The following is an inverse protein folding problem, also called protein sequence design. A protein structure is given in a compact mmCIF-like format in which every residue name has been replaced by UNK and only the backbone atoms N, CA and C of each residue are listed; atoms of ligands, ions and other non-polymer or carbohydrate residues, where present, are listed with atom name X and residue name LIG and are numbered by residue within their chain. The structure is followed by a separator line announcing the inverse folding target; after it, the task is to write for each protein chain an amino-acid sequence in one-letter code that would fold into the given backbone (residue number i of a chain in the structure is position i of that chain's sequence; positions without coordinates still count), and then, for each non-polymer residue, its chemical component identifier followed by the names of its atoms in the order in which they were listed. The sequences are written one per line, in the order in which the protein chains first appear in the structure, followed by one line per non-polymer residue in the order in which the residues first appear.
data_IF_375203408177
#
_entry.id   IF_375203408177
#
_cell.length_a   1.000
_cell.length_b   1.000
_cell.length_c   1.000
_cell.angle_alpha   90.00
_cell.angle_beta   90.00
_cell.angle_gamma   90.00
#
_symmetry.space_group_name_H-M   'P 1'
#
loop_
_entity.id
_entity.type
_entity.pdbx_description
1 polymer ?
#
# COMPACT_ATOMS: atom_id res chain seq x y z
N UNK A 1 14.29 -6.44 4.26
CA UNK A 1 12.88 -5.79 3.38
C UNK A 1 12.11 -6.95 2.93
N UNK A 2 13.07 -8.38 2.52
CA UNK A 2 12.39 -10.02 2.58
C UNK A 2 11.27 -9.81 3.22
N UNK A 3 11.37 -10.32 4.36
CA UNK A 3 10.52 -10.49 5.50
C UNK A 3 9.39 -9.82 5.57
N UNK A 4 9.56 -8.18 5.48
CA UNK A 4 8.75 -7.18 5.76
C UNK A 4 7.47 -7.42 4.64
N UNK A 5 7.98 -8.05 3.19
CA UNK A 5 7.07 -8.28 1.97
C UNK A 5 6.18 -9.26 2.22
N UNK A 6 6.97 -10.25 2.95
CA UNK A 6 6.50 -11.67 3.11
C UNK A 6 5.05 -11.34 4.00
N UNK A 7 5.72 -10.55 5.07
CA UNK A 7 4.30 -10.54 5.97
C UNK A 7 3.15 -9.32 5.58
N UNK A 8 3.61 -8.42 4.51
CA UNK A 8 2.94 -7.71 3.82
C UNK A 8 1.92 -8.35 2.92
N UNK A 9 2.42 -9.42 2.04
CA UNK A 9 2.04 -10.28 1.46
C UNK A 9 0.93 -11.11 2.46
N UNK A 10 1.19 -11.35 3.34
CA UNK A 10 0.46 -12.19 4.34
C UNK A 10 -0.95 -11.03 4.94
N UNK A 11 -0.67 -10.40 5.27
CA UNK A 11 -2.14 -9.81 5.69
C UNK A 11 -2.69 -8.98 4.73
N UNK A 12 -2.25 -8.57 3.06
CA UNK A 12 -3.22 -8.38 1.90
C UNK A 12 -4.34 -9.97 1.91
N UNK A 13 -3.58 -10.83 1.35
CA UNK A 13 -4.25 -12.09 1.24
C UNK A 13 -4.87 -12.34 2.45
N UNK A 14 -4.69 -12.20 4.02
CA UNK A 14 -6.24 -12.73 5.00
C UNK A 14 -6.84 -11.46 4.90
N UNK A 15 -6.77 -9.87 4.36
CA UNK A 15 -7.76 -9.13 4.35
C UNK A 15 -8.49 -9.05 2.84
N UNK A 16 -8.29 -10.13 2.07
CA UNK A 16 -8.90 -10.86 0.75
C UNK A 16 -9.76 -11.52 1.32
N UNK A 17 -9.18 -12.41 1.66
CA UNK A 17 -10.19 -13.47 1.69
C UNK A 17 -11.34 -13.20 2.85
N UNK A 18 -11.01 -12.13 3.71
CA UNK A 18 -12.50 -11.57 4.84
C UNK A 18 -13.18 -11.05 3.83
N UNK A 19 -12.58 -10.01 3.20
CA UNK A 19 -13.36 -9.18 2.10
C UNK A 19 -14.34 -10.16 1.07
N UNK A 20 -13.47 -10.98 0.65
CA UNK A 20 -14.30 -12.04 -0.34
C UNK A 20 -15.11 -12.79 0.16
N UNK A 21 -15.44 -13.04 1.37
CA UNK A 21 -16.06 -13.77 2.39
C UNK A 21 -17.48 -12.82 1.96
N UNK A 22 -17.34 -11.58 2.16
CA UNK A 22 -18.40 -10.38 2.48
C UNK A 22 -18.31 -9.38 2.30
N UNK A 23 -18.24 -8.99 0.78
CA UNK A 23 -17.76 -7.31 0.43
C UNK A 23 -18.00 -6.46 0.69
N UNK A 24 -19.94 -6.78 1.52
CA UNK A 24 -20.40 -5.90 1.99
C UNK A 24 -20.25 -5.21 3.24
N UNK A 25 -19.56 -5.98 3.68
CA UNK A 25 -18.93 -5.35 5.58
C UNK A 25 -18.52 -3.98 5.30
N UNK A 26 -17.89 -4.03 4.25
CA UNK A 26 -16.95 -2.76 3.72
C UNK A 26 -17.61 -1.80 2.81
N UNK A 27 -18.62 -0.91 3.56
CA UNK A 27 -19.46 -0.05 2.97
C UNK A 27 -19.02 0.81 2.20
N UNK A 28 -17.77 1.49 2.79
CA UNK A 28 -17.26 2.64 2.13
C UNK A 28 -15.00 2.29 2.60
N UNK A 29 -14.54 2.86 1.55
CA UNK A 29 -13.19 2.45 0.96
C UNK A 29 -12.50 2.60 2.82
N UNK A 30 -12.89 3.56 3.42
CA UNK A 30 -12.17 3.87 4.83
C UNK A 30 -12.27 2.77 5.74
N UNK A 31 -13.18 1.48 5.52
CA UNK A 31 -13.50 1.14 6.26
C UNK A 31 -12.49 -0.57 6.25
N UNK A 32 -11.98 -0.35 4.90
CA UNK A 32 -11.08 -1.52 4.63
C UNK A 32 -9.77 -0.45 4.49
N UNK A 33 -9.82 0.69 4.75
CA UNK A 33 -8.41 1.54 5.13
C UNK A 33 -7.92 0.98 6.57
N UNK A 34 -9.02 1.00 7.64
CA UNK A 34 -8.58 1.02 8.87
C UNK A 34 -8.59 -0.39 9.35
N UNK A 35 -9.05 -1.18 8.34
CA UNK A 35 -9.11 -2.74 8.97
C UNK A 35 -7.64 -3.20 8.67
N UNK A 36 -7.16 -2.91 7.22
CA UNK A 36 -5.98 -2.74 7.19
C UNK A 36 -4.72 -2.25 7.59
N UNK A 37 -5.13 -1.28 7.83
CA UNK A 37 -3.88 -0.33 8.62
C UNK A 37 -3.85 -1.33 10.64
N UNK A 38 -4.68 -1.59 10.44
CA UNK A 38 -4.94 -2.54 11.92
C UNK A 38 -4.15 -3.47 12.07
N UNK A 39 -4.48 -4.08 10.95
CA UNK A 39 -3.58 -5.47 11.09
C UNK A 39 -2.58 -4.99 10.70
N UNK A 40 -1.46 -4.24 9.95
CA UNK A 40 0.00 -3.89 9.12
C UNK A 40 0.06 -3.36 11.02
N UNK A 41 -0.07 -2.54 11.84
CA UNK A 41 0.07 -2.24 12.89
C UNK A 41 0.42 -3.06 14.33
N UNK A 42 -0.35 -4.17 14.19
CA UNK A 42 -0.38 -5.54 14.76
C UNK A 42 0.78 -6.68 14.49
N UNK A 43 1.95 -6.18 13.80
CA UNK A 43 2.83 -6.48 12.70
C UNK A 43 4.03 -6.10 13.18
N UNK A 44 4.59 -7.00 14.47
CA UNK A 44 5.90 -5.90 15.03
C UNK A 44 7.09 -6.05 14.14
N UNK A 45 6.75 -6.70 13.17
CA UNK A 45 8.09 -6.25 11.94
C UNK A 45 8.19 -4.92 11.53
N UNK A 46 7.30 -4.33 11.18
CA UNK A 46 6.89 -3.05 10.65
C UNK A 46 7.30 -1.63 12.32
N UNK A 47 7.58 -2.01 13.27
CA UNK A 47 7.78 -1.03 14.50
C UNK A 47 9.48 -0.92 14.33
N UNK A 48 9.62 0.61 14.52
CA UNK A 48 10.81 1.01 14.44
C UNK A 48 11.34 1.91 15.61
N UNK A 49 12.16 1.28 15.95
CA UNK A 49 12.95 1.91 16.98
C UNK A 49 13.72 3.60 17.31
N UNK A 50 13.35 4.21 17.48
CA UNK A 50 13.79 5.84 17.47
C UNK A 50 14.39 6.02 19.06
N UNK A 51 15.76 6.30 19.06
CA UNK A 51 16.63 6.84 19.72
C UNK A 51 16.40 7.95 19.95
N UNK A 52 16.42 8.46 21.27
CA UNK A 52 16.35 9.96 21.40
C UNK A 52 17.82 10.48 21.45
N UNK A 53 18.13 11.30 20.85
CA UNK A 53 19.32 12.36 20.63
C UNK A 53 19.73 13.35 20.40
N UNK A 54 19.82 14.30 20.32
CA UNK A 54 20.36 16.16 20.42
C UNK A 54 19.61 16.42 18.96
N UNK A 55 19.06 15.89 18.18
CA UNK A 55 18.92 15.60 16.89
C UNK A 55 16.86 16.50 17.53
N UNK A 56 16.67 15.32 17.95
CA UNK A 56 14.90 15.11 18.24
C UNK A 56 14.76 15.75 20.36
N UNK A 57 15.66 16.55 20.54
CA UNK A 57 15.34 17.32 21.87
C UNK A 57 14.05 17.08 22.42
N UNK A 58 13.16 17.88 21.07
CA UNK A 58 11.43 17.96 21.09
C UNK A 58 11.30 16.51 21.80
N UNK A 59 11.61 15.15 21.82
CA UNK A 59 11.20 14.05 22.94
C UNK A 59 11.83 13.98 23.43
N UNK A 60 12.77 14.62 24.26
CA UNK A 60 13.34 14.65 25.66
C UNK A 60 11.92 14.90 26.76
N UNK A 61 10.92 15.66 26.64
CA UNK A 61 10.27 15.59 27.44
C UNK A 61 9.11 14.01 27.65
N UNK A 62 9.44 13.50 26.34
CA UNK A 62 8.96 12.35 27.05
C UNK A 62 9.45 11.03 27.34
N UNK A 63 11.39 11.31 27.14
CA UNK A 63 11.94 10.34 28.13
C UNK A 63 11.26 9.75 29.08
N UNK A 64 10.84 10.44 30.08
CA UNK A 64 10.83 10.29 31.36
C UNK A 64 9.32 9.13 31.19
N UNK A 65 9.24 9.22 30.34
CA UNK A 65 7.65 8.44 30.19
C UNK A 65 7.61 6.86 29.23
N UNK A 66 8.39 7.55 28.41
CA UNK A 66 8.95 6.59 26.63
C UNK A 66 10.35 5.49 27.12
N UNK A 67 11.24 6.42 28.29
CA UNK A 67 12.04 5.91 27.75
C UNK A 67 13.11 6.33 26.57
N UNK A 68 14.88 6.12 26.65
CA UNK A 68 15.71 6.62 25.65
C UNK A 68 15.24 6.29 24.47
N UNK A 69 14.38 4.86 24.48
CA UNK A 69 14.37 4.70 23.08
C UNK A 69 12.64 4.16 23.04
N UNK A 70 12.03 5.16 22.16
CA UNK A 70 10.51 5.34 21.49
C UNK A 70 10.58 3.92 20.67
N UNK A 71 9.11 3.20 20.81
CA UNK A 71 9.06 2.58 19.78
C UNK A 71 7.88 2.86 19.66
N UNK A 72 7.48 2.75 18.16
CA UNK A 72 6.80 3.24 17.11
C UNK A 72 5.98 2.43 16.42
N UNK A 73 5.18 2.02 15.65
CA UNK A 73 4.71 1.67 14.23
C UNK A 73 5.21 2.14 13.35
N UNK A 74 6.46 1.85 12.26
CA UNK A 74 6.73 2.76 11.15
C UNK A 74 5.38 2.61 9.68
N UNK A 75 4.28 1.93 10.08
CA UNK A 75 2.64 1.78 9.49
C UNK A 75 2.29 3.20 9.81
N UNK A 76 1.79 4.29 8.41
CA UNK A 76 1.14 5.30 8.73
C UNK A 76 -0.33 4.97 7.95
N UNK A 77 -1.29 5.95 8.34
CA UNK A 77 -1.82 6.67 7.73
C UNK A 77 -1.80 8.16 7.10
N UNK A 78 -2.10 8.26 5.79
CA UNK A 78 -2.48 9.60 5.25
C UNK A 78 -0.57 10.51 5.11
N UNK A 79 0.52 9.72 5.13
CA UNK A 79 1.53 9.57 5.76
C UNK A 79 2.32 11.25 5.17
N UNK A 80 2.26 12.21 6.07
CA UNK A 80 2.74 13.67 5.47
C UNK A 80 4.10 13.77 4.67
N UNK A 81 3.93 12.99 3.73
CA UNK A 81 4.99 13.90 2.53
C UNK A 81 4.24 14.83 1.23
N UNK A 82 5.20 14.87 0.17
CA UNK A 82 4.71 15.84 -0.56
C UNK A 82 3.48 15.31 -1.79
N UNK A 83 3.76 13.57 -0.97
CA UNK A 83 2.59 12.86 -1.81
C UNK A 83 1.89 11.68 -1.01
N UNK A 84 0.63 12.41 -0.82
CA UNK A 84 -0.16 11.49 0.45
C UNK A 84 -0.27 9.70 -0.17
N UNK A 85 -0.28 8.90 0.46
CA UNK A 85 -0.49 7.56 0.65
C UNK A 85 -1.48 7.21 1.47
N UNK A 86 -2.43 6.61 1.29
CA UNK A 86 -3.53 5.50 2.61
C UNK A 86 -2.71 5.46 3.49
N UNK A 87 -1.97 4.40 2.84
CA UNK A 87 -0.76 3.73 4.46
C UNK A 87 0.43 3.48 3.40
N UNK A 88 1.12 4.11 4.79
CA UNK A 88 3.14 4.03 4.02
C UNK A 88 3.25 3.44 5.43
N UNK A 89 4.68 2.32 4.87
CA UNK A 89 5.72 1.92 5.48
C UNK A 89 7.14 2.99 5.86
N UNK A 90 7.11 3.54 7.17
CA UNK A 90 8.18 4.33 6.91
C UNK A 90 9.42 3.82 7.99
N UNK A 91 11.11 4.34 7.34
CA UNK A 91 11.69 4.02 8.28
C UNK A 91 12.91 5.18 8.54
N UNK A 92 13.24 5.29 9.60
CA UNK A 92 14.34 6.05 9.94
C UNK A 92 15.66 6.01 8.38
N UNK A 93 16.08 7.38 8.00
CA UNK A 93 16.90 7.14 7.15
C UNK A 93 18.28 6.98 7.67
N UNK A 94 19.16 6.23 7.93
CA UNK A 94 20.61 6.15 8.37
C UNK A 94 21.30 7.08 7.87
N UNK A 95 21.21 7.48 6.59
CA UNK A 95 22.22 8.66 6.20
C UNK A 95 22.07 9.84 6.26
N UNK A 96 20.49 10.03 6.18
CA UNK A 96 20.00 11.65 6.59
C UNK A 96 19.37 11.92 8.05
N UNK A 97 19.29 13.20 8.27
CA UNK A 97 18.66 13.24 9.75
C UNK A 97 17.50 12.14 9.66
N UNK A 98 17.37 11.95 11.44
CA UNK A 98 16.20 11.20 11.83
C UNK A 98 14.48 11.58 11.20
N UNK A 99 14.73 12.99 10.80
CA UNK A 99 13.79 13.61 10.36
C UNK A 99 12.67 13.49 9.04
N UNK A 100 14.12 12.39 7.93
CA UNK A 100 13.69 12.48 6.59
C UNK A 100 13.22 10.69 6.99
N UNK A 101 12.36 10.46 6.60
CA UNK A 101 11.78 9.08 7.14
C UNK A 101 11.71 8.60 5.53
N UNK A 102 12.66 7.60 5.12
CA UNK A 102 12.11 6.49 4.18
C UNK A 102 10.95 5.77 3.99
N UNK A 103 10.40 5.76 2.43
CA UNK A 103 9.11 5.21 2.11
C UNK A 103 9.42 3.86 1.73
N UNK A 104 9.44 2.57 1.80
CA UNK A 104 9.62 1.67 1.31
C UNK A 104 8.87 0.73 0.71
N UNK A 105 7.55 0.85 1.42
CA UNK A 105 6.44 0.56 0.56
C UNK A 105 5.02 1.55 1.02
N UNK A 106 4.39 1.67 -0.13
CA UNK A 106 2.69 2.48 0.16
C UNK A 106 1.96 1.62 -0.61
N UNK A 107 0.55 1.82 -0.02
CA UNK A 107 -0.53 1.07 -0.16
C UNK A 107 -1.36 2.48 -0.39
N UNK A 108 -2.28 1.96 -1.58
CA UNK A 108 -3.11 3.23 -1.89
C UNK A 108 -4.64 1.70 -2.50
N UNK A 109 -5.60 2.42 -1.88
CA UNK A 109 -6.77 1.44 -1.43
C UNK A 109 -8.10 2.43 -2.28
N UNK A 110 -8.52 1.72 -3.19
CA UNK A 110 -9.87 2.03 -3.69
C UNK A 110 -11.30 1.13 -3.06
N UNK A 111 -12.17 1.46 -3.47
CA UNK A 111 -13.45 0.81 -3.60
C UNK A 111 -14.20 0.99 -4.52
N UNK A 112 -14.56 0.43 -5.34
CA UNK A 112 -15.46 0.37 -6.56
C UNK A 112 -16.82 -0.25 -6.32
N UNK A 113 -17.80 0.65 -6.64
CA UNK A 113 -18.89 0.59 -6.94
C UNK A 113 -19.79 0.61 -7.71
N UNK A 114 -20.69 -0.58 -8.46
CA UNK A 114 -21.80 -0.63 -9.20
C UNK A 114 -21.92 1.12 -10.26
N UNK A 115 -21.52 2.31 -9.90
CA UNK A 115 -21.96 3.16 -10.51
C UNK A 115 -20.62 4.23 -9.85
N UNK A 116 -19.38 3.68 -9.74
CA UNK A 116 -18.36 4.42 -9.74
C UNK A 116 -17.56 4.71 -10.79
N UNK A 117 -17.03 5.67 -11.77
CA UNK A 117 -16.20 5.37 -12.79
C UNK A 117 -14.74 5.12 -12.35
N UNK A 118 -13.83 4.14 -11.95
CA UNK A 118 -12.94 3.79 -11.80
C UNK A 118 -11.35 4.62 -12.34
N UNK A 119 -12.01 6.24 -12.39
CA UNK A 119 -11.20 6.77 -13.45
C UNK A 119 -9.83 6.95 -11.99
N UNK A 120 -10.04 6.89 -11.09
CA UNK A 120 -9.39 7.50 -9.75
C UNK A 120 -8.08 6.78 -9.81
N UNK A 121 -8.41 5.16 -9.52
CA UNK A 121 -7.55 4.11 -9.53
C UNK A 121 -6.74 4.24 -10.26
N UNK A 122 -6.66 4.53 -11.70
CA UNK A 122 -5.44 5.10 -12.42
C UNK A 122 -4.41 5.54 -12.07
N UNK A 123 -5.26 7.24 -10.99
CA UNK A 123 -4.49 7.93 -10.76
C UNK A 123 -3.52 7.57 -9.41
N UNK A 124 -4.06 6.64 -8.80
CA UNK A 124 -3.38 6.18 -7.78
C UNK A 124 -1.98 5.84 -8.14
N UNK A 125 -2.33 4.67 -9.00
CA UNK A 125 -1.45 3.61 -9.81
C UNK A 125 -0.25 5.21 -10.72
N UNK A 126 -0.67 6.10 -10.86
CA UNK A 126 0.19 6.84 -11.29
C UNK A 126 1.04 8.08 -10.76
N UNK A 127 0.08 8.26 -9.23
CA UNK A 127 0.61 8.71 -8.06
C UNK A 127 2.11 7.76 -7.66
N UNK A 128 1.94 6.73 -7.41
CA UNK A 128 2.68 5.21 -7.31
C UNK A 128 3.82 5.41 -8.06
N UNK A 129 3.96 5.63 -9.55
CA UNK A 129 4.82 5.38 -10.37
C UNK A 129 5.66 6.79 -10.37
N UNK A 130 5.36 7.90 -9.76
CA UNK A 130 5.91 8.79 -9.79
C UNK A 130 6.53 9.10 -8.83
N UNK A 131 6.48 8.60 -7.31
CA UNK A 131 6.99 8.20 -6.51
C UNK A 131 8.53 7.19 -6.45
N UNK A 132 8.03 6.48 -7.27
CA UNK A 132 9.33 5.15 -7.59
C UNK A 132 9.97 6.06 -8.57
N UNK A 133 9.59 6.63 -9.20
CA UNK A 133 11.14 7.43 -10.48
C UNK A 133 11.76 8.11 -9.22
N UNK A 134 11.73 8.21 -8.37
CA UNK A 134 12.56 9.55 -7.32
C UNK A 134 13.27 8.20 -6.23
N UNK A 135 12.54 7.06 -6.36
CA UNK A 135 12.77 6.02 -4.78
C UNK A 135 12.82 4.84 -5.50
N UNK A 136 14.40 4.26 -6.13
CA UNK A 136 14.05 3.22 -7.50
C UNK A 136 13.50 1.99 -6.39
N UNK A 137 14.26 2.34 -5.37
CA UNK A 137 13.67 0.83 -4.58
C UNK A 137 12.54 0.73 -3.88
N UNK A 138 10.78 1.72 -4.06
CA UNK A 138 10.20 1.78 -3.42
C UNK A 138 9.39 0.43 -4.14
N UNK A 139 8.47 -0.04 -3.19
CA UNK A 139 6.99 -0.58 -3.68
C UNK A 139 5.84 0.07 -3.61
N UNK A 140 5.22 0.22 -4.60
CA UNK A 140 4.19 0.73 -4.38
C UNK A 140 2.87 -0.36 -5.16
N UNK A 141 1.75 -0.43 -3.90
CA UNK A 141 0.66 -1.69 -4.25
C UNK A 141 -0.63 -0.71 -4.29
N UNK A 142 -1.51 -0.88 -5.41
CA UNK A 142 -2.84 -0.13 -5.84
C UNK A 142 -3.31 -1.66 -5.71
N UNK A 143 -4.66 -1.42 -4.63
CA UNK A 143 -5.67 -2.32 -4.87
C UNK A 143 -7.08 -1.52 -5.28
N UNK A 144 -8.10 -2.01 -5.95
CA UNK A 144 -9.12 -1.71 -6.52
C UNK A 144 -10.15 -2.79 -5.79
N UNK A 145 -10.82 -2.79 -4.47
CA UNK A 145 -11.49 -3.85 -3.95
C UNK A 145 -12.93 -3.51 -4.29
N UNK A 146 -13.57 -4.88 -5.35
CA UNK A 146 -15.08 -4.14 -5.82
C UNK A 146 -16.05 -4.86 -5.37
N UNK A 147 -17.18 -4.19 -5.00
CA UNK A 147 -18.37 -4.36 -4.10
C UNK A 147 -19.72 -5.30 -6.07
N UNK A 148 -19.49 -4.39 -6.90
CA UNK A 148 -19.92 -5.27 -7.62
C UNK A 148 -19.87 -6.19 -8.40
N UNK A 149 -20.63 -7.32 -8.43
CA UNK A 149 -20.42 -8.45 -8.80
C UNK A 149 -20.21 -9.03 -10.34
N UNK A 150 -19.75 -7.60 -11.15
CA UNK A 150 -20.21 -8.09 -12.69
C UNK A 150 -18.93 -7.20 -13.09
N UNK A 151 -17.21 -7.00 -12.83
CA UNK A 151 -16.36 -6.83 -13.79
C UNK A 151 -15.87 -7.93 -14.78
N UNK A 152 -15.93 -7.80 -15.70
CA UNK A 152 -15.29 -9.13 -17.02
C UNK A 152 -13.85 -8.09 -17.10
N UNK A 153 -13.04 -9.24 -17.22
CA UNK A 153 -11.68 -9.32 -17.26
C UNK A 153 -11.60 -8.20 -18.96
N UNK A 154 -12.44 -8.09 -19.70
CA UNK A 154 -12.85 -7.96 -21.07
C UNK A 154 -12.70 -5.89 -20.89
N UNK A 155 -13.16 -5.96 -19.38
CA UNK A 155 -13.66 -4.65 -19.33
C UNK A 155 -12.08 -3.67 -18.50
N UNK A 156 -11.83 -4.60 -17.48
CA UNK A 156 -10.54 -4.41 -17.45
C UNK A 156 -9.63 -3.74 -18.37
N UNK A 157 -9.06 -4.64 -19.61
CA UNK A 157 -8.20 -4.15 -20.61
C UNK A 157 -8.69 -3.48 -21.27
N UNK A 158 -9.92 -3.23 -21.59
CA UNK A 158 -10.38 -1.92 -22.24
C UNK A 158 -10.25 -0.32 -21.49
N UNK A 159 -10.17 -0.52 -19.82
CA UNK A 159 -9.75 0.70 -19.53
C UNK A 159 -8.62 0.59 -19.15
N UNK A 160 -7.74 -0.30 -18.94
CA UNK A 160 -6.25 -0.30 -18.35
C UNK A 160 -5.50 -1.00 -19.16
N UNK A 161 -5.73 -1.09 -20.45
CA UNK A 161 -5.09 -1.45 -21.92
C UNK A 161 -3.49 -1.54 -22.15
N UNK A 162 -2.58 -0.64 -21.17
CA UNK A 162 -1.48 -0.25 -21.54
C UNK A 162 -0.29 -1.02 -19.63
N UNK A 163 -1.82 -1.88 -19.02
CA UNK A 163 -1.06 -2.66 -17.90
C UNK A 163 -1.04 -3.66 -17.90
N UNK A 164 0.19 -4.66 -17.85
CA UNK A 164 0.20 -5.71 -18.15
C UNK A 164 -0.63 -6.29 -16.99
N UNK A 165 -1.91 -7.34 -17.38
CA UNK A 165 -2.59 -8.15 -16.26
C UNK A 165 -2.12 -9.33 -16.64
N UNK A 166 -2.56 -9.96 -15.28
CA UNK A 166 -2.23 -10.99 -14.45
C UNK A 166 -3.50 -11.61 -13.94
N UNK A 167 -3.84 -13.01 -14.04
CA UNK A 167 -4.91 -13.39 -13.05
C UNK A 167 -4.34 -14.35 -12.31
N UNK A 168 -4.99 -14.01 -11.05
CA UNK A 168 -4.24 -14.50 -9.21
C UNK A 168 -5.30 -15.30 -9.20
N UNK A 169 -5.31 -16.79 -9.19
CA UNK A 169 -6.54 -17.58 -7.89
C UNK A 169 -5.83 -17.84 -6.76
N UNK A 170 -4.95 -17.50 -6.83
CA UNK A 170 -4.04 -18.24 -5.19
C UNK A 170 -4.05 -16.98 -4.29
N UNK A 171 -3.98 -15.99 -5.06
CA UNK A 171 -3.98 -14.81 -3.72
C UNK A 171 -2.82 -13.52 -4.52
N UNK A 172 -2.58 -12.59 -3.74
CA UNK A 172 -1.58 -11.16 -3.86
C UNK A 172 -0.41 -11.88 -3.66
N UNK A 173 0.29 -11.30 -5.13
CA UNK A 173 2.04 -11.48 -5.36
C UNK A 173 2.16 -10.30 -5.62
N UNK A 174 3.51 -10.02 -4.53
CA UNK A 174 4.16 -8.41 -4.55
C UNK A 174 5.85 -9.09 -5.11
N UNK A 175 5.53 -7.97 -6.44
CA UNK A 175 6.79 -7.95 -7.35
C UNK A 175 7.50 -7.21 -6.21
N UNK A 176 9.12 -7.27 -5.81
CA UNK A 176 10.09 -6.62 -5.25
C UNK A 176 10.30 -5.27 -6.61
N UNK A 177 10.52 -4.10 -5.85
CA UNK A 177 10.84 -3.02 -6.76
C UNK A 177 9.90 -2.58 -8.14
N UNK A 178 8.65 -2.98 -8.06
CA UNK A 178 7.87 -2.89 -8.74
C UNK A 178 6.44 -2.13 -8.34
N UNK A 179 6.15 -1.24 -9.24
CA UNK A 179 4.21 -0.51 -8.50
C UNK A 179 3.69 -1.98 -8.97
N UNK A 180 3.09 -2.83 -8.06
CA UNK A 180 2.05 -3.78 -7.86
C UNK A 180 0.65 -3.11 -8.07
N UNK A 181 -0.16 -4.03 -9.17
CA UNK A 181 -2.15 -3.01 -8.82
C UNK A 181 -2.76 -4.72 -8.94
N UNK A 182 -4.01 -4.49 -8.47
CA UNK A 182 -4.60 -5.22 -7.95
C UNK A 182 -5.82 -5.26 -8.14
N UNK A 183 -7.36 -5.90 -8.70
CA UNK A 183 -8.40 -6.11 -8.84
C UNK A 183 -9.31 -6.89 -8.16
N UNK A 184 -9.89 -7.10 -6.84
CA UNK A 184 -10.46 -7.86 -5.73
C UNK A 184 -11.89 -7.77 -6.33
N UNK A 185 -12.25 -8.77 -6.92
CA UNK A 185 -13.79 -9.16 -6.70
C UNK A 185 -13.90 -9.86 -5.61
N UNK A 186 -15.27 -10.66 -5.63
CA UNK A 186 -15.68 -11.60 -4.40
C UNK A 186 -14.89 -13.13 -4.52
N UNK A 187 -14.84 -13.39 -5.92
CA UNK A 187 -14.50 -14.61 -6.65
C UNK A 187 -13.02 -14.21 -7.30
N UNK A 188 -12.38 -13.30 -7.35
CA UNK A 188 -11.45 -13.32 -7.98
C UNK A 188 -10.14 -12.30 -7.94
N UNK A 189 -9.14 -12.83 -7.61
CA UNK A 189 -8.16 -11.14 -8.02
C UNK A 189 -7.22 -11.44 -9.40
N UNK A 190 -7.41 -10.20 -10.01
CA UNK A 190 -6.54 -9.91 -11.05
C UNK A 190 -5.31 -9.02 -10.43
N UNK A 191 -4.40 -9.41 -11.50
CA UNK A 191 -3.12 -8.18 -11.03
C UNK A 191 -1.96 -7.29 -11.62
N UNK A 192 -1.17 -7.52 -11.59
CA UNK A 192 -0.15 -7.11 -12.61
C UNK A 192 0.93 -5.88 -12.01
N UNK A 193 2.07 -5.66 -13.31
CA UNK A 193 2.81 -4.80 -12.72
C UNK A 193 2.11 -3.41 -14.14
N UNK A 194 1.97 -2.48 -13.83
CA UNK A 194 1.82 -1.30 -14.89
C UNK A 194 3.24 -1.07 -15.90
N UNK A 195 2.96 -1.52 -17.19
CA UNK A 195 4.56 -1.13 -18.05
C UNK A 195 4.62 0.48 -17.75
N UNK A 196 5.98 0.59 -17.78
CA UNK A 196 6.49 2.41 -17.47
C UNK A 196 6.56 3.02 -18.67
N UNK A 197 5.98 3.92 -18.87
CA UNK A 197 5.53 4.79 -20.43
C UNK A 197 6.92 4.68 -21.39
N UNK A 198 7.93 4.22 -21.23
CA UNK A 198 8.98 3.61 -22.01
C UNK A 198 8.58 2.83 -22.89
N UNK A 199 7.49 1.77 -22.25
CA UNK A 199 7.46 -0.17 -22.48
C UNK A 199 5.79 0.14 -23.10
N UNK A 200 5.39 1.25 -23.21
CA UNK A 200 4.13 1.13 -23.65
C UNK A 200 3.93 1.79 -24.96
N UNK A 201 5.06 2.06 -25.55
CA UNK A 201 5.43 2.60 -27.44
C UNK A 201 6.18 1.85 -27.93
N UNK A 202 6.75 0.40 -27.56
CA UNK A 202 7.50 -0.86 -28.15
C UNK A 202 6.39 -2.44 -28.57
#
# INVERSE_FOLDING_TARGET
MELEIETLQKVLNNLVKEYQKNPIEYFYEEDIRADLLIKLRSENIFDIALPITKKNEWLGDYVEILGDVINISGIKAEYPSNTRFDIAYIKPNNEKNHYIFECPFAIEIKLSQKDSKNRDFKLDIEKLLNYKTQHPNFIGIAIDFEQSPVIKKEDLDKNYGNFKMTEFKKGIEISKGLINYFFITKKEIFGGNPKTVTEAYN
#
